data_IF_570349929167
#
_entry.id   IF_570349929167
#
_cell.length_a   1.000
_cell.length_b   1.000
_cell.length_c   1.000
_cell.angle_alpha   90.00
_cell.angle_beta   90.00
_cell.angle_gamma   90.00
#
_symmetry.space_group_name_H-M   'P 1'
#
loop_
_entity.id
_entity.type
_entity.pdbx_description
1 polymer ?
#
# COMPACT_ATOMS: atom_id res chain seq x y z
N UNK A 1 7.98 -10.58 -9.75
CA UNK A 1 7.70 -10.20 -8.26
C UNK A 1 6.40 -10.14 -7.14
N UNK A 2 7.82 -10.35 -6.10
CA UNK A 2 6.13 -10.25 -5.21
C UNK A 2 6.09 -9.43 -5.08
N UNK A 3 4.33 -9.17 -4.59
CA UNK A 3 3.84 -7.70 -3.81
C UNK A 3 3.97 -8.09 -2.37
N UNK A 4 3.52 -8.83 -1.84
CA UNK A 4 3.31 -9.25 -0.54
C UNK A 4 4.45 -9.85 -0.05
N UNK A 5 5.34 -9.33 1.59
CA UNK A 5 5.80 -10.22 2.20
C UNK A 5 5.17 -11.72 2.46
N UNK A 6 5.73 -13.01 2.90
CA UNK A 6 5.21 -14.45 3.16
C UNK A 6 5.32 -13.98 4.92
N UNK A 7 3.97 -14.73 5.49
CA UNK A 7 3.54 -14.92 6.66
C UNK A 7 4.89 -15.21 7.70
N UNK A 8 5.29 -15.33 8.60
CA UNK A 8 6.21 -15.72 9.65
C UNK A 8 5.41 -17.39 10.34
N UNK A 9 5.98 -18.67 10.28
CA UNK A 9 5.33 -19.81 10.63
C UNK A 9 4.72 -19.60 12.26
N UNK A 10 5.12 -18.32 12.70
CA UNK A 10 4.62 -18.14 14.04
C UNK A 10 3.11 -17.43 14.04
N UNK A 11 2.81 -16.68 12.76
CA UNK A 11 1.81 -16.05 13.05
C UNK A 11 0.42 -16.75 12.50
N UNK A 12 0.81 -17.74 11.97
CA UNK A 12 -0.58 -18.76 11.23
C UNK A 12 -0.91 -18.58 12.03
N UNK A 13 -1.02 -19.49 13.18
CA UNK A 13 -2.13 -20.00 14.29
C UNK A 13 -2.89 -18.83 14.78
N UNK A 14 -2.36 -17.35 15.07
CA UNK A 14 -2.95 -16.38 15.86
C UNK A 14 -3.65 -15.61 14.36
N UNK A 15 -3.64 -16.12 13.19
CA UNK A 15 -4.22 -15.72 11.95
C UNK A 15 -5.65 -16.13 12.10
N UNK A 16 -5.17 -17.60 11.92
CA UNK A 16 -6.60 -18.70 11.91
C UNK A 16 -7.60 -18.27 13.00
N UNK A 17 -7.20 -18.47 14.48
CA UNK A 17 -7.89 -17.96 15.30
C UNK A 17 -8.54 -16.10 14.92
N UNK A 18 -7.72 -15.49 14.55
CA UNK A 18 -8.73 -14.29 14.22
C UNK A 18 -9.47 -14.32 13.21
N UNK A 19 -9.54 -15.18 12.15
CA UNK A 19 -10.74 -15.60 11.04
C UNK A 19 -11.55 -16.25 11.86
N UNK A 20 -11.20 -16.93 12.11
CA UNK A 20 -12.96 -17.98 13.46
C UNK A 20 -13.84 -16.67 14.10
N UNK A 21 -12.75 -16.12 14.86
CA UNK A 21 -13.30 -14.84 15.30
C UNK A 21 -14.50 -13.96 14.38
N UNK A 22 -13.87 -13.66 13.44
CA UNK A 22 -14.59 -12.63 12.46
C UNK A 22 -16.13 -12.93 11.72
N UNK A 23 -15.18 -14.85 11.28
CA UNK A 23 -16.61 -15.23 11.07
C UNK A 23 -17.96 -15.61 12.06
N UNK A 24 -17.57 -15.92 13.40
CA UNK A 24 -18.46 -15.91 14.25
C UNK A 24 -19.04 -14.32 15.18
N UNK A 25 -18.12 -13.39 14.98
CA UNK A 25 -18.70 -12.53 15.72
C UNK A 25 -19.36 -11.06 14.81
N UNK A 26 -19.57 -11.58 13.42
CA UNK A 26 -19.83 -10.65 12.46
C UNK A 26 -20.52 -11.44 11.34
N UNK A 27 -20.95 -12.66 11.85
CA UNK A 27 -21.31 -13.96 10.86
C UNK A 27 -21.67 -13.80 9.66
N UNK A 28 -20.21 -13.60 9.06
CA UNK A 28 -19.70 -12.78 7.63
C UNK A 28 -19.33 -14.37 7.31
N UNK A 29 -18.84 -14.62 5.78
CA UNK A 29 -18.50 -15.48 5.41
C UNK A 29 -17.29 -15.21 4.73
N UNK A 30 -15.80 -15.34 4.90
CA UNK A 30 -14.64 -15.03 4.01
C UNK A 30 -14.39 -16.16 3.01
N UNK A 31 -14.67 -15.83 1.95
CA UNK A 31 -14.30 -16.47 0.61
C UNK A 31 -12.98 -17.38 0.79
N UNK A 32 -12.43 -18.27 0.58
CA UNK A 32 -11.48 -19.34 0.62
C UNK A 32 -10.31 -18.71 0.16
N UNK A 33 -10.24 -18.35 -1.09
CA UNK A 33 -8.90 -17.84 -1.77
C UNK A 33 -8.55 -16.36 -1.29
N UNK A 34 -9.61 -15.32 -0.10
CA UNK A 34 -8.84 -14.56 0.78
C UNK A 34 -8.70 -15.01 1.93
N UNK A 35 -9.05 -15.62 1.85
CA UNK A 35 -8.40 -16.61 3.88
C UNK A 35 -7.09 -17.32 3.39
N UNK A 36 -6.96 -17.63 2.23
CA UNK A 36 -5.48 -18.70 2.24
C UNK A 36 -5.07 -17.62 1.83
N UNK A 37 -4.52 -16.08 0.86
CA UNK A 37 -4.30 -14.79 1.27
C UNK A 37 -3.67 -13.94 2.19
N UNK A 38 -4.58 -14.63 3.00
CA UNK A 38 -4.04 -13.34 4.28
C UNK A 38 -3.48 -14.71 5.37
N UNK A 39 -3.65 -15.90 4.93
CA UNK A 39 -2.70 -16.69 5.98
C UNK A 39 -1.39 -16.74 5.51
N UNK A 40 -1.47 -16.98 3.88
CA UNK A 40 0.21 -16.96 3.23
C UNK A 40 0.95 -15.34 3.28
N UNK A 41 0.42 -14.36 3.01
CA UNK A 41 0.80 -13.16 3.14
C UNK A 41 0.99 -12.15 4.32
N UNK A 42 1.82 -11.72 4.42
CA UNK A 42 1.47 -10.11 5.75
C UNK A 42 0.98 -9.26 5.23
N UNK A 43 -0.57 -8.89 5.08
CA UNK A 43 -1.38 -7.42 4.70
C UNK A 43 -0.79 -6.65 5.38
N UNK A 44 -1.39 -5.43 4.93
CA UNK A 44 -1.59 -4.32 6.14
C UNK A 44 -0.90 -2.80 5.68
N UNK A 45 -1.51 -2.06 6.36
CA UNK A 45 -1.32 -0.63 5.64
C UNK A 45 0.43 -0.50 6.23
N UNK A 46 0.57 -0.96 7.25
CA UNK A 46 2.07 -0.83 7.55
C UNK A 46 2.97 -2.07 7.15
N UNK A 47 2.70 -2.94 6.37
CA UNK A 47 3.56 -4.33 5.46
C UNK A 47 3.56 -4.13 4.33
N UNK A 48 2.34 -4.19 3.55
CA UNK A 48 2.87 -3.75 2.44
C UNK A 48 3.20 -2.31 1.91
N UNK A 49 3.67 -0.99 2.57
CA UNK A 49 4.04 -0.03 2.07
C UNK A 49 5.46 0.36 2.24
N UNK A 50 6.33 -0.78 3.20
CA UNK A 50 7.36 -0.69 3.69
C UNK A 50 8.80 -0.22 2.46
N UNK A 51 8.46 -0.77 1.27
CA UNK A 51 9.59 -0.98 -0.07
C UNK A 51 8.80 -0.68 -1.04
N UNK A 52 7.89 0.19 -1.29
CA UNK A 52 8.03 1.62 -1.97
C UNK A 52 8.36 3.08 -1.69
N UNK A 53 9.13 2.78 -0.96
CA UNK A 53 9.43 3.97 -0.39
C UNK A 53 11.53 3.91 -0.38
N UNK A 54 11.83 4.99 -0.92
CA UNK A 54 13.02 5.02 -0.74
C UNK A 54 13.92 5.71 0.53
N UNK A 55 13.15 5.39 1.49
CA UNK A 55 13.82 5.14 2.89
C UNK A 55 12.78 6.16 4.01
N UNK A 56 12.80 4.89 4.98
CA UNK A 56 12.28 5.29 6.06
C UNK A 56 12.72 6.68 6.74
N UNK A 57 13.22 7.79 6.38
CA UNK A 57 14.05 8.73 6.81
C UNK A 57 13.52 9.69 6.03
N UNK A 58 12.99 10.02 5.26
CA UNK A 58 12.10 11.61 4.06
C UNK A 58 11.17 11.47 4.21
N UNK A 59 9.73 12.53 4.40
CA UNK A 59 8.86 12.08 4.85
C UNK A 59 8.02 11.84 3.46
N UNK A 60 8.18 10.90 3.17
CA UNK A 60 8.15 10.04 1.75
C UNK A 60 7.43 10.11 0.63
N UNK A 61 7.44 11.08 -0.52
CA UNK A 61 7.19 10.62 -1.23
C UNK A 61 7.41 9.45 -2.46
N UNK A 62 6.08 8.58 -2.76
CA UNK A 62 6.66 6.91 -3.35
C UNK A 62 7.09 7.27 -4.28
N UNK A 63 8.17 6.50 -4.63
CA UNK A 63 9.11 6.13 -5.72
C UNK A 63 8.05 5.73 -7.31
N UNK A 64 7.37 4.91 -6.78
CA UNK A 64 6.15 4.21 -7.58
C UNK A 64 5.62 3.86 -6.35
N UNK A 65 4.03 4.12 -7.25
CA UNK A 65 2.71 3.44 -6.87
C UNK A 65 2.12 2.35 -7.64
N UNK A 66 1.57 1.35 -7.02
CA UNK A 66 0.69 0.41 -7.31
C UNK A 66 -0.70 1.07 -8.05
N UNK A 67 -0.64 0.39 -9.20
CA UNK A 67 -1.92 0.93 -9.96
C UNK A 67 -2.45 -0.36 -9.50
N UNK A 68 -3.45 -0.42 -9.66
CA UNK A 68 -4.71 -1.58 -10.60
C UNK A 68 -5.27 -0.72 -11.54
N UNK A 69 -5.18 -1.93 -12.60
CA UNK A 69 -5.26 -1.63 -14.25
C UNK A 69 -5.83 -2.91 -15.64
N UNK A 70 -6.67 -2.66 -15.50
CA UNK A 70 -7.24 -3.81 -16.43
C UNK A 70 -8.33 -2.54 -17.12
N UNK A 71 -8.98 -3.19 -18.78
CA UNK A 71 -9.47 -2.89 -19.63
C UNK A 71 -10.42 -1.33 -19.05
N UNK A 72 -10.87 -1.48 -17.98
CA UNK A 72 -12.07 -0.57 -17.41
C UNK A 72 -11.36 0.60 -16.75
N UNK A 73 -10.93 -0.04 -15.86
CA UNK A 73 -10.06 0.85 -14.43
C UNK A 73 -9.16 1.30 -14.62
N UNK A 74 -8.53 2.45 -14.34
CA UNK A 74 -6.90 2.49 -14.00
C UNK A 74 -7.19 3.49 -12.29
N UNK A 75 -6.84 2.82 -11.19
CA UNK A 75 -6.89 3.54 -10.60
C UNK A 75 -5.16 3.40 -9.43
N UNK A 76 -4.90 4.39 -8.68
CA UNK A 76 -3.50 3.94 -7.56
C UNK A 76 -4.25 3.08 -5.88
N UNK A 77 -3.84 1.53 -6.15
CA UNK A 77 -4.18 1.11 -4.92
C UNK A 77 -3.41 1.35 -3.99
N UNK A 78 -4.11 1.33 -3.04
CA UNK A 78 -3.62 1.82 -1.32
C UNK A 78 -2.41 0.40 -0.66
N UNK A 79 -3.58 -0.47 -0.15
CA UNK A 79 -3.20 -1.48 0.97
C UNK A 79 -4.43 -2.52 0.92
N UNK A 80 -4.25 -4.05 1.00
CA UNK A 80 -5.44 -4.84 1.20
C UNK A 80 -5.23 -4.83 3.07
N UNK A 81 -6.26 -4.63 3.76
CA UNK A 81 -6.17 -4.91 5.20
C UNK A 81 -5.71 -6.28 5.58
N UNK A 82 -4.47 -5.64 6.93
CA UNK A 82 -4.90 -7.07 7.73
C UNK A 82 -5.83 -7.45 8.32
N UNK A 83 -6.09 -9.13 8.96
CA UNK A 83 -6.75 -9.44 9.77
C UNK A 83 -7.80 -8.62 10.61
N UNK A 84 -6.34 -8.03 11.60
CA UNK A 84 -7.15 -6.56 12.60
C UNK A 84 -7.14 -5.29 12.28
N UNK A 85 -6.78 -4.93 11.04
CA UNK A 85 -7.93 -3.62 10.24
C UNK A 85 -9.14 -4.14 9.90
N UNK A 86 -9.40 -5.19 9.56
CA UNK A 86 -10.59 -5.91 8.88
C UNK A 86 -11.51 -5.68 10.08
N UNK A 87 -10.86 -6.24 11.28
CA UNK A 87 -11.71 -6.29 12.61
C UNK A 87 -12.21 -4.88 13.19
N UNK A 88 -11.35 -3.97 12.95
CA UNK A 88 -11.63 -2.77 13.33
C UNK A 88 -12.57 -2.04 12.79
N UNK A 89 -12.35 -2.26 11.30
CA UNK A 89 -13.31 -1.35 10.35
C UNK A 89 -14.83 -2.41 10.35
N UNK A 90 -14.91 -3.66 10.46
CA UNK A 90 -16.20 -4.06 11.08
C UNK A 90 -16.89 -3.38 12.40
N UNK A 91 -15.90 -3.66 13.62
CA UNK A 91 -16.50 -2.72 14.69
C UNK A 91 -16.76 -1.95 14.60
N UNK A 92 -16.27 -0.50 13.74
CA UNK A 92 -15.95 0.80 13.57
C UNK A 92 -16.77 1.57 12.81
N UNK A 93 -16.99 0.95 11.34
CA UNK A 93 -17.89 1.29 10.52
C UNK A 93 -18.82 1.29 10.28
N UNK A 94 -19.42 2.66 10.52
CA UNK A 94 -20.91 2.80 10.11
C UNK A 94 -21.86 2.32 9.13
N UNK A 95 -20.84 2.59 7.96
CA UNK A 95 -20.81 2.33 6.62
C UNK A 95 -21.02 0.72 5.87
N UNK A 96 -20.11 -0.21 7.05
CA UNK A 96 -19.90 -1.40 6.74
C UNK A 96 -21.28 -2.28 6.80
N UNK A 97 -21.79 -1.51 7.83
CA UNK A 97 -23.35 -2.30 7.72
C UNK A 97 -24.03 -2.32 7.15
N UNK A 98 -24.05 -1.25 6.34
CA UNK A 98 -25.54 -0.89 5.42
C UNK A 98 -24.98 -1.68 4.31
N UNK A 99 -23.31 -1.63 3.78
CA UNK A 99 -22.91 -1.98 2.87
C UNK A 99 -23.07 -4.00 2.75
N UNK A 100 -22.85 -4.54 3.86
CA UNK A 100 -22.69 -5.81 4.43
C UNK A 100 -24.30 -6.23 3.77
N UNK A 101 -25.20 -5.54 4.78
CA UNK A 101 -26.46 -6.02 4.09
C UNK A 101 -27.23 -5.33 2.84
N UNK A 102 -26.84 -4.49 2.03
CA UNK A 102 -27.64 -4.48 1.00
C UNK A 102 -27.04 -4.80 -0.31
N UNK A 103 -25.40 -5.51 -0.14
CA UNK A 103 -25.14 -6.00 -1.42
C UNK A 103 -24.00 -6.87 -0.98
N UNK A 104 -23.60 -7.33 0.47
CA UNK A 104 -23.06 -8.35 0.46
C UNK A 104 -21.90 -8.38 0.19
N UNK A 105 -21.23 -7.47 0.50
CA UNK A 105 -19.95 -7.07 0.75
C UNK A 105 -19.11 -6.23 1.82
N UNK A 106 -17.95 -6.28 2.34
CA UNK A 106 -17.42 -6.30 2.99
C UNK A 106 -15.67 -5.37 2.38
N UNK A 107 -15.22 -4.67 3.27
CA UNK A 107 -14.30 -3.64 2.78
C UNK A 107 -12.58 -4.53 3.42
N UNK A 108 -12.12 -4.24 2.24
CA UNK A 108 -10.62 -4.96 2.49
C UNK A 108 -9.70 -4.75 2.42
N UNK A 109 -9.64 -3.42 1.97
CA UNK A 109 -8.68 -2.44 1.81
C UNK A 109 -9.04 -1.20 1.54
N UNK A 110 -8.06 -0.40 1.00
CA UNK A 110 -8.26 1.18 0.35
C UNK A 110 -7.29 1.53 -1.02
N UNK A 111 -7.82 2.72 -1.19
CA UNK A 111 -7.50 3.34 -2.55
C UNK A 111 -7.12 4.52 -2.27
N UNK A 112 -6.02 5.22 -2.73
CA UNK A 112 -5.21 6.01 -2.37
C UNK A 112 -6.16 7.47 -2.47
N UNK A 113 -6.71 7.48 -3.67
CA UNK A 113 -7.78 8.29 -4.08
C UNK A 113 -9.35 8.97 -3.14
N UNK A 114 -9.34 7.93 -1.86
CA UNK A 114 -10.09 8.13 -1.17
C UNK A 114 -11.19 7.31 -1.59
N UNK A 115 -11.55 6.11 -0.59
CA UNK A 115 -12.46 4.62 -0.70
C UNK A 115 -11.71 3.73 -0.09
N UNK A 116 -12.83 2.78 -1.08
CA UNK A 116 -12.48 1.65 -0.62
C UNK A 116 -12.20 0.45 -1.63
N UNK A 117 -11.50 -0.63 -1.11
CA UNK A 117 -11.29 -2.08 -1.64
C UNK A 117 -12.69 -3.13 -0.86
N UNK A 118 -13.53 -4.04 -1.75
CA UNK A 118 -14.46 -4.89 -0.76
C UNK A 118 -14.83 -5.71 -1.95
N UNK A 119 -14.80 -6.96 -0.81
CA UNK A 119 -14.71 -8.41 -1.40
C UNK A 119 -16.67 -8.43 -1.14
N UNK A 120 -17.19 -9.49 -2.48
CA UNK A 120 -18.30 -10.11 -2.05
C UNK A 120 -18.29 -11.27 -1.10
N UNK A 121 -19.10 -11.27 -0.40
CA UNK A 121 -19.08 -12.60 1.09
C UNK A 121 -20.40 -13.18 0.54
N UNK A 122 -21.11 -12.86 -0.48
CA UNK A 122 -22.50 -13.33 -0.43
C UNK A 122 -22.74 -14.54 -1.80
N UNK A 123 -23.39 -15.27 -1.32
CA UNK A 123 -23.45 -16.46 -2.45
C UNK A 123 -23.39 -16.34 -4.12
N UNK A 124 -24.59 -14.95 -4.01
CA UNK A 124 -24.30 -14.74 -5.68
C UNK A 124 -22.90 -13.92 -6.05
N UNK A 125 -22.24 -13.24 -5.10
CA UNK A 125 -21.54 -12.03 -5.70
C UNK A 125 -19.71 -13.21 -4.57
N UNK A 126 -19.57 -14.16 -4.39
CA UNK A 126 -18.21 -14.59 -3.82
C UNK A 126 -17.48 -14.30 -4.77
N UNK A 127 -16.20 -13.90 -3.97
CA UNK A 127 -14.63 -13.66 -4.58
C UNK A 127 -14.71 -12.62 -5.42
N UNK A 128 -15.99 -11.81 -5.89
CA UNK A 128 -16.03 -10.83 -6.64
C UNK A 128 -15.13 -9.60 -5.49
N UNK A 129 -14.45 -8.76 -6.92
CA UNK A 129 -13.71 -7.42 -5.95
C UNK A 129 -14.37 -6.21 -6.19
N UNK A 130 -14.69 -5.40 -5.49
CA UNK A 130 -15.12 -4.33 -6.27
C UNK A 130 -14.51 -3.14 -5.71
N UNK A 131 -14.79 -1.81 -6.59
CA UNK A 131 -13.86 -0.22 -5.87
C UNK A 131 -15.23 0.24 -5.50
N UNK A 132 -15.24 1.42 -4.32
CA UNK A 132 -15.79 2.58 -4.14
C UNK A 132 -14.81 3.75 -3.59
N UNK A 133 -15.48 4.98 -4.70
CA UNK A 133 -14.66 6.08 -4.40
C UNK A 133 -15.59 6.84 -3.29
N UNK A 134 -15.34 7.15 -2.14
CA UNK A 134 -16.39 8.00 -1.45
C UNK A 134 -16.43 9.35 -1.84
N UNK A 135 -17.90 9.97 -1.60
CA UNK A 135 -17.98 11.20 -2.12
C UNK A 135 -18.94 10.93 -4.32
N UNK A 136 -17.86 10.09 -4.50
CA UNK A 136 -18.28 10.08 -6.24
C UNK A 136 -19.41 8.67 -6.19
N UNK A 137 -19.13 7.58 -5.82
CA UNK A 137 -19.59 6.19 -6.21
C UNK A 137 -20.92 6.36 -4.72
N UNK A 138 -22.03 5.89 -5.72
CA UNK A 138 -23.46 5.62 -4.62
C UNK A 138 -23.52 4.17 -4.15
N UNK A 139 -22.74 3.19 -5.19
CA UNK A 139 -22.74 1.87 -4.70
C UNK A 139 -21.01 1.21 -5.20
N UNK A 140 -21.24 -0.02 -4.84
CA UNK A 140 -19.73 -0.95 -5.03
C UNK A 140 -19.46 -1.13 -6.81
N UNK A 141 -18.87 -0.92 -7.15
CA UNK A 141 -18.57 -1.10 -8.71
C UNK A 141 -17.49 -2.49 -8.63
N UNK A 142 -18.05 -3.59 -9.51
CA UNK A 142 -17.35 -4.74 -9.05
C UNK A 142 -16.26 -4.09 -10.69
N UNK A 143 -15.02 -4.76 -9.96
CA UNK A 143 -13.62 -4.36 -11.09
C UNK A 143 -12.98 -5.69 -11.22
N UNK A 144 -13.15 -7.30 -10.48
CA UNK A 144 -12.96 -8.05 -10.74
C UNK A 144 -13.35 -9.44 -10.48
N UNK A 145 -13.47 -10.66 -10.99
CA UNK A 145 -14.13 -11.64 -10.97
C UNK A 145 -13.30 -12.70 -9.40
N UNK A 146 -12.03 -12.27 -9.08
CA UNK A 146 -11.57 -12.91 -7.72
C UNK A 146 -10.33 -12.22 -7.76
N UNK A 147 -10.18 -12.03 -5.95
CA UNK A 147 -9.02 -11.51 -5.58
C UNK A 147 -7.64 -12.17 -6.31
N UNK A 148 -7.54 -12.90 -6.81
CA UNK A 148 -6.04 -13.71 -7.48
C UNK A 148 -6.30 -12.66 -8.86
N UNK A 149 -7.26 -12.50 -9.51
CA UNK A 149 -7.67 -11.92 -10.39
C UNK A 149 -7.11 -10.39 -10.49
N UNK A 150 -7.59 -9.98 -9.23
CA UNK A 150 -7.38 -8.38 -8.83
C UNK A 150 -5.87 -8.16 -8.91
N UNK A 151 -5.39 -9.25 -8.07
CA UNK A 151 -3.54 -9.26 -7.87
C UNK A 151 -2.93 -9.48 -8.94
N UNK A 152 -3.30 -10.09 -9.94
CA UNK A 152 -2.78 -10.32 -11.18
C UNK A 152 -2.21 -9.05 -11.99
N UNK A 153 -3.46 -8.22 -11.96
CA UNK A 153 -3.67 -7.00 -12.81
C UNK A 153 -3.10 -5.49 -11.79
N UNK A 154 -2.61 -5.60 -10.48
CA UNK A 154 -1.65 -4.61 -9.98
C UNK A 154 -0.46 -4.99 -10.82
N UNK A 155 -0.11 -3.63 -10.70
CA UNK A 155 1.04 -3.00 -11.08
C UNK A 155 1.94 -1.87 -10.78
N UNK A 156 3.32 -2.20 -10.65
CA UNK A 156 4.39 -1.28 -9.98
C UNK A 156 4.32 -0.27 -11.13
N UNK A 157 4.23 1.33 -11.07
CA UNK A 157 4.26 2.01 -12.07
C UNK A 157 5.13 3.33 -11.37
N UNK A 158 6.26 3.76 -12.14
CA UNK A 158 7.10 4.49 -10.87
C UNK A 158 6.64 6.21 -11.27
N UNK A 159 5.84 6.74 -10.43
CA UNK A 159 5.81 8.11 -10.36
C UNK A 159 7.00 9.10 -10.59
N UNK A 160 8.36 8.65 -10.28
CA UNK A 160 8.98 9.87 -11.31
C UNK A 160 9.20 9.33 -12.14
N UNK A 161 9.61 10.74 -12.91
CA UNK A 161 10.52 11.08 -14.30
C UNK A 161 11.71 11.74 -13.72
N UNK A 162 12.65 12.39 -15.04
CA UNK A 162 13.70 12.96 -14.25
C UNK A 162 13.46 14.29 -14.49
N UNK A 163 12.34 14.98 -14.82
CA UNK A 163 11.94 16.32 -14.76
C UNK A 163 11.32 16.43 -13.45
N UNK A 164 10.23 15.51 -12.94
CA UNK A 164 9.15 15.03 -11.55
C UNK A 164 10.15 15.56 -10.75
N UNK A 165 11.54 15.14 -10.34
CA UNK A 165 12.42 15.17 -9.52
C UNK A 165 12.82 16.31 -9.16
N UNK A 166 13.32 17.52 -10.21
CA UNK A 166 13.77 18.32 -10.39
C UNK A 166 12.92 19.14 -9.72
N UNK A 167 11.44 19.48 -10.16
CA UNK A 167 10.53 20.19 -9.93
C UNK A 167 10.24 20.22 -7.86
N UNK A 168 10.72 18.74 -7.44
CA UNK A 168 10.13 18.48 -5.76
C UNK A 168 11.58 18.17 -5.06
N UNK A 169 12.70 18.56 -5.60
CA UNK A 169 13.94 18.71 -5.14
C UNK A 169 14.35 20.16 -4.78
N UNK A 170 13.22 20.83 -5.04
CA UNK A 170 13.64 22.17 -4.51
C UNK A 170 12.79 22.64 -3.22
N UNK A 171 12.08 21.73 -2.69
CA UNK A 171 10.85 21.42 -1.60
C UNK A 171 11.55 20.92 -0.73
N UNK A 172 12.40 20.15 -0.51
CA UNK A 172 13.20 19.03 0.39
C UNK A 172 14.59 19.49 0.41
N UNK A 173 15.08 20.01 -0.35
CA UNK A 173 16.59 20.86 0.01
C UNK A 173 16.06 22.57 0.11
N UNK A 174 16.98 23.04 1.19
CA UNK A 174 17.01 24.41 1.11
C UNK A 174 17.75 24.90 -0.73
N UNK A 175 17.00 25.39 -1.37
CA UNK A 175 17.58 26.04 -2.24
C UNK A 175 18.30 27.46 -2.11
N UNK A 176 19.63 27.42 -2.04
CA UNK A 176 19.87 29.00 -1.75
C UNK A 176 20.79 29.01 -3.50
N UNK A 177 20.33 30.48 -3.64
CA UNK A 177 21.06 30.69 -4.89
C UNK A 177 21.96 30.78 -5.17
N UNK A 178 22.56 30.16 -6.54
CA UNK A 178 23.86 30.19 -6.76
C UNK A 178 24.75 29.14 -6.01
N UNK A 179 24.54 27.65 -5.48
CA UNK A 179 25.42 26.50 -5.53
C UNK A 179 24.74 25.44 -4.77
N UNK A 180 25.26 23.92 -4.87
CA UNK A 180 25.11 22.66 -3.72
C UNK A 180 23.65 22.47 -3.02
N UNK A 181 23.27 21.29 -2.75
CA UNK A 181 22.42 20.92 -2.24
C UNK A 181 23.10 20.60 -1.26
N UNK A 182 22.64 20.79 0.26
CA UNK A 182 23.23 20.43 1.74
C UNK A 182 22.24 19.32 2.17
N UNK A 183 22.63 18.24 2.28
CA UNK A 183 22.10 16.75 2.90
C UNK A 183 22.45 16.95 4.71
N UNK A 184 21.20 17.49 5.89
CA UNK A 184 21.50 18.20 6.62
C UNK A 184 21.99 17.01 7.50
N UNK A 185 21.93 15.65 7.67
CA UNK A 185 22.49 14.70 8.11
C UNK A 185 21.69 13.35 7.93
N UNK A 186 22.47 12.13 7.87
CA UNK A 186 22.26 11.28 8.26
C UNK A 186 21.48 11.14 9.28
N UNK A 187 20.27 10.12 9.75
CA UNK A 187 19.55 9.84 10.77
C UNK A 187 20.01 8.96 11.72
N UNK A 188 21.03 8.06 10.77
CA UNK A 188 21.66 7.05 11.88
C UNK A 188 22.89 7.46 12.66
N UNK A 189 23.08 8.69 12.07
CA UNK A 189 24.16 9.73 12.84
C UNK A 189 23.53 10.93 13.84
N UNK A 190 22.11 10.77 13.52
CA UNK A 190 21.12 11.70 14.54
C UNK A 190 20.59 10.68 15.97
N UNK A 191 20.35 10.07 15.30
CA UNK A 191 20.05 8.73 16.54
C UNK A 191 20.98 8.22 17.23
N UNK A 192 22.48 8.21 16.66
CA UNK A 192 23.47 7.84 17.56
C UNK A 192 23.96 9.07 17.75
N UNK A 193 23.49 10.44 18.15
CA UNK A 193 23.73 11.82 18.48
C UNK A 193 25.17 12.21 18.28
N UNK A 194 25.46 11.62 17.03
CA UNK A 194 26.88 11.84 16.41
C UNK A 194 26.89 13.42 15.06
N UNK A 195 27.24 14.03 15.43
CA UNK A 195 27.70 15.72 14.85
C UNK A 195 28.44 15.12 13.52
N UNK A 196 27.45 14.74 12.66
CA UNK A 196 28.19 14.71 11.20
C UNK A 196 28.33 16.29 10.40
N UNK A 197 29.36 16.49 9.50
CA UNK A 197 29.33 17.76 8.73
C UNK A 197 28.81 17.17 7.94
N UNK A 198 27.74 18.37 7.54
CA UNK A 198 26.67 18.93 6.61
C UNK A 198 27.57 18.68 5.32
N UNK A 199 27.60 17.70 4.25
CA UNK A 199 27.49 16.96 2.88
C UNK A 199 26.86 17.99 2.09
N UNK A 200 27.25 18.91 1.13
CA UNK A 200 27.20 19.53 -0.26
C UNK A 200 27.11 18.89 -1.35
N UNK A 201 26.10 18.13 -1.74
CA UNK A 201 26.30 17.42 -3.33
C UNK A 201 25.92 18.49 -4.25
N UNK A 202 26.50 18.45 -5.55
CA UNK A 202 25.61 19.47 -6.49
C UNK A 202 24.21 18.53 -6.86
N UNK A 203 24.13 19.09 -7.92
CA UNK A 203 22.48 18.19 -8.66
C UNK A 203 22.35 17.15 -9.52
N UNK A 204 23.64 17.36 -10.45
CA UNK A 204 24.18 15.88 -10.73
C UNK A 204 24.63 14.72 -10.30
N UNK A 205 25.02 15.64 -8.88
CA UNK A 205 25.62 14.18 -7.52
C UNK A 205 24.37 13.46 -7.06
N UNK A 206 23.41 14.63 -6.65
CA UNK A 206 22.44 14.68 -6.24
C UNK A 206 21.04 13.14 -7.28
N UNK A 207 21.11 13.44 -7.61
CA UNK A 207 20.12 12.88 -9.20
C UNK A 207 20.78 11.54 -9.26
N UNK A 208 22.13 11.61 -9.38
CA UNK A 208 23.07 10.38 -9.36
C UNK A 208 22.76 8.90 -8.42
N UNK A 209 22.85 9.87 -6.95
CA UNK A 209 22.79 8.85 -5.99
C UNK A 209 21.50 8.54 -5.65
N UNK A 210 20.28 9.27 -5.78
CA UNK A 210 18.65 8.84 -5.86
C UNK A 210 18.68 7.97 -6.63
N UNK A 211 18.92 8.12 -8.43
CA UNK A 211 19.31 6.94 -8.91
C UNK A 211 19.80 5.73 -8.63
N UNK A 212 20.79 5.51 -7.77
CA UNK A 212 21.28 4.75 -7.62
C UNK A 212 20.91 3.95 -6.18
N UNK A 213 20.19 4.57 -5.38
CA UNK A 213 19.11 3.66 -4.05
C UNK A 213 18.29 3.44 -4.74
N UNK A 214 17.59 4.11 -5.65
CA UNK A 214 16.49 3.64 -6.66
C UNK A 214 16.60 2.19 -7.02
N UNK A 215 17.44 2.34 -7.87
CA UNK A 215 17.99 1.08 -8.23
C UNK A 215 18.10 -0.05 -7.51
N UNK A 216 19.04 0.31 -6.27
CA UNK A 216 19.49 -0.66 -5.05
C UNK A 216 17.91 -0.90 -4.59
N UNK A 217 17.03 -0.20 -4.10
CA UNK A 217 15.80 -0.55 -3.53
C UNK A 217 14.91 -1.70 -5.03
N UNK A 218 15.17 -0.90 -5.85
CA UNK A 218 14.82 -2.14 -6.86
C UNK A 218 15.15 -3.23 -6.67
N UNK A 219 16.44 -3.63 -6.72
CA UNK A 219 16.65 -5.30 -6.95
C UNK A 219 16.78 -5.94 -5.50
N UNK A 220 16.43 -4.99 -4.15
CA UNK A 220 16.02 -5.67 -3.24
C UNK A 220 14.80 -6.31 -2.95
N UNK A 221 14.00 -5.56 -3.56
CA UNK A 221 12.70 -5.67 -2.82
C UNK A 221 11.65 -5.98 -3.98
N UNK A 222 12.15 -6.93 -5.08
CA UNK A 222 11.52 -7.33 -6.27
C UNK A 222 12.37 -8.63 -6.75
N UNK A 223 13.22 -9.00 -6.29
CA UNK A 223 13.31 -10.61 -6.38
C UNK A 223 12.49 -11.26 -6.28
#
# INVERSE_FOLDING_TARGET
>A
MKLFRASEKGDLENKNLLIDRLLEEFNVTLPRLYTEIQLEYTLGQYSEIWDAYIDKYLRIMPVSEIVYYNEYYSFPYGWLYSLEELKLDLEFSTDNANLLSNHEVIRIGNIVSGGGLYLGVGEKNQDFIYKMVWDHDSNPIKISDSIFHFLNDLKIVNIYNSQGLESNVGKIYFKMPNMQYAIKQDVVSSLLGKKEDEKFVCKEELISNLDKIIADVRNTNFR
#
